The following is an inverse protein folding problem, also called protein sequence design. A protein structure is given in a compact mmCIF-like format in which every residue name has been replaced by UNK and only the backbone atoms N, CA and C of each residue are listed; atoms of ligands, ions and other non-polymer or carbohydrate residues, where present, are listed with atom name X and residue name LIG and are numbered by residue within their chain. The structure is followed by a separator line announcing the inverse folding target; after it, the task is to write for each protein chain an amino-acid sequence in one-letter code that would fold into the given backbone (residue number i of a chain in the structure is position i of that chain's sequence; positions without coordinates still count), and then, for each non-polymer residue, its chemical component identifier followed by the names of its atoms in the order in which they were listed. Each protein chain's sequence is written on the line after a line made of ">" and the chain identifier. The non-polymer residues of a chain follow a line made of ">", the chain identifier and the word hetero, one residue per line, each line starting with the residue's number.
data_IF_203348790270
#
_entry.id   IF_203348790270
#
_cell.length_a   1.000
_cell.length_b   1.000
_cell.length_c   1.000
_cell.angle_alpha   90.00
_cell.angle_beta   90.00
_cell.angle_gamma   90.00
#
_symmetry.space_group_name_H-M   'P 1'
#
loop_
_entity.id
_entity.type
_entity.pdbx_description
1 polymer ?
#
# COMPACT_ATOMS: atom_id res chain seq x y z
N UNK A 1 21.59 4.80 -15.12
CA UNK A 1 19.96 5.31 -15.41
C UNK A 1 20.30 6.77 -15.79
N UNK A 2 19.23 6.98 -16.53
CA UNK A 2 19.20 8.58 -17.60
C UNK A 2 18.04 9.41 -15.99
N UNK A 3 18.72 10.91 -15.97
CA UNK A 3 17.61 11.70 -15.52
C UNK A 3 16.33 11.92 -16.38
N UNK A 4 15.21 12.00 -15.70
CA UNK A 4 13.84 12.28 -15.95
C UNK A 4 14.20 13.43 -16.88
N UNK A 5 14.89 14.42 -16.43
CA UNK A 5 15.25 15.41 -17.25
C UNK A 5 15.74 15.81 -18.23
N UNK A 6 16.65 14.82 -18.84
CA UNK A 6 17.33 14.65 -19.99
C UNK A 6 16.86 14.02 -20.66
N UNK A 7 15.32 13.78 -20.52
CA UNK A 7 14.26 12.45 -21.58
C UNK A 7 13.23 13.99 -22.49
N UNK A 8 13.58 13.62 -23.11
CA UNK A 8 12.96 14.94 -24.20
C UNK A 8 11.30 14.33 -24.44
N UNK A 9 10.41 15.73 -24.13
CA UNK A 9 8.88 15.45 -23.92
C UNK A 9 8.17 14.21 -24.52
N UNK A 10 8.48 14.57 -25.95
CA UNK A 10 7.56 13.65 -26.46
C UNK A 10 7.47 12.01 -26.37
N UNK A 11 9.01 11.51 -25.57
CA UNK A 11 8.80 10.01 -24.86
C UNK A 11 7.59 10.25 -23.81
N UNK A 12 7.04 11.68 -23.40
CA UNK A 12 5.70 10.83 -21.99
C UNK A 12 4.19 11.32 -22.81
N UNK A 13 3.95 12.04 -24.16
CA UNK A 13 3.03 12.14 -25.19
C UNK A 13 2.16 11.00 -24.99
N UNK A 14 2.58 9.91 -24.46
CA UNK A 14 1.22 8.33 -24.44
C UNK A 14 1.40 8.05 -23.21
N UNK A 15 1.76 8.56 -22.41
CA UNK A 15 1.77 8.75 -20.66
C UNK A 15 0.33 8.99 -20.25
N UNK A 16 -0.01 8.12 -19.60
CA UNK A 16 -1.70 7.79 -19.53
C UNK A 16 -1.74 7.91 -17.96
N UNK A 17 -0.78 7.34 -17.74
CA UNK A 17 -0.74 6.87 -16.08
C UNK A 17 0.50 6.89 -15.13
N UNK A 18 0.59 7.49 -13.87
CA UNK A 18 2.11 7.22 -13.21
C UNK A 18 0.97 6.52 -11.85
N UNK A 19 2.34 5.32 -11.72
CA UNK A 19 2.26 4.61 -10.54
C UNK A 19 3.16 5.02 -9.90
N UNK A 20 3.07 5.01 -8.24
CA UNK A 20 4.25 5.81 -7.34
C UNK A 20 4.36 5.14 -6.24
N UNK A 21 5.69 4.84 -5.82
CA UNK A 21 5.64 4.27 -4.65
C UNK A 21 5.20 5.69 -3.57
N UNK A 22 4.96 5.40 -2.52
CA UNK A 22 5.04 6.15 -1.55
C UNK A 22 6.04 7.10 -0.51
N UNK A 23 6.03 5.84 0.16
CA UNK A 23 7.20 6.20 1.57
C UNK A 23 8.90 6.57 0.94
N UNK A 24 9.17 7.49 1.31
CA UNK A 24 10.52 7.92 0.49
C UNK A 24 10.79 7.97 -0.66
N UNK A 25 9.29 7.92 -1.48
CA UNK A 25 9.29 8.72 -3.08
C UNK A 25 8.55 9.96 -3.06
N UNK A 26 7.03 9.66 -2.72
CA UNK A 26 6.49 10.97 -2.52
C UNK A 26 5.82 11.50 -1.40
N UNK A 27 7.13 11.22 -0.38
CA UNK A 27 6.96 11.58 0.82
C UNK A 27 7.91 11.55 1.45
N UNK A 28 8.82 12.31 2.32
CA UNK A 28 10.20 12.11 2.76
C UNK A 28 10.24 12.06 4.06
N UNK A 29 10.73 11.52 5.18
CA UNK A 29 10.69 11.50 6.43
C UNK A 29 9.05 11.27 6.96
N UNK A 30 8.55 10.11 6.25
CA UNK A 30 6.38 10.87 6.71
C UNK A 30 6.24 11.78 6.27
N UNK A 31 6.47 12.86 5.52
CA UNK A 31 6.01 13.74 5.60
C UNK A 31 5.72 13.81 3.81
N UNK A 32 4.23 14.68 3.19
CA UNK A 32 4.06 14.97 1.71
C UNK A 32 4.46 16.66 2.15
N UNK A 33 5.47 16.83 1.25
CA UNK A 33 5.64 18.40 0.63
C UNK A 33 4.69 18.74 0.08
N UNK A 34 4.59 20.27 0.35
CA UNK A 34 3.50 20.77 -0.79
C UNK A 34 3.96 21.06 -2.20
N UNK A 35 5.29 20.86 -2.49
CA UNK A 35 5.97 20.86 -4.22
C UNK A 35 5.72 19.59 -4.48
N UNK A 36 5.18 18.44 -3.57
CA UNK A 36 4.59 17.25 -4.05
C UNK A 36 3.31 16.70 -4.44
N UNK A 37 2.50 17.61 -3.08
CA UNK A 37 1.28 17.60 -3.86
C UNK A 37 0.54 18.46 -5.25
N UNK A 38 1.08 19.96 -5.13
CA UNK A 38 1.33 20.72 -6.31
C UNK A 38 1.47 20.02 -7.71
N UNK A 39 2.40 19.36 -7.42
CA UNK A 39 2.66 18.56 -8.63
C UNK A 39 1.60 17.34 -8.87
N UNK A 40 1.32 16.46 -8.10
CA UNK A 40 0.03 15.91 -7.78
C UNK A 40 -1.52 16.51 -8.54
N UNK A 41 -1.29 17.78 -8.53
CA UNK A 41 -2.63 18.46 -9.51
C UNK A 41 -2.08 18.53 -10.38
N UNK A 42 -0.72 19.47 -10.58
CA UNK A 42 -0.66 19.42 -11.74
C UNK A 42 -0.57 18.29 -12.98
N UNK A 43 -0.85 17.08 -12.63
CA UNK A 43 -0.59 16.02 -13.37
C UNK A 43 -2.11 15.53 -13.41
N UNK A 44 -2.93 15.52 -12.30
CA UNK A 44 -4.60 15.57 -12.79
C UNK A 44 -5.11 16.78 -13.39
N UNK A 45 -4.96 17.72 -13.52
CA UNK A 45 -5.07 19.04 -14.69
C UNK A 45 -4.78 18.86 -15.76
N UNK A 46 -3.60 18.09 -16.21
CA UNK A 46 -3.02 17.39 -17.35
C UNK A 46 -4.19 16.34 -17.79
N UNK A 47 -4.55 15.63 -17.18
CA UNK A 47 -5.45 14.44 -17.83
C UNK A 47 -4.62 12.90 -17.39
N UNK A 48 -3.60 13.09 -16.45
CA UNK A 48 -2.78 12.24 -16.05
C UNK A 48 -3.14 11.90 -14.71
N UNK A 49 -3.30 10.50 -14.73
CA UNK A 49 -3.92 9.88 -13.84
C UNK A 49 -3.20 9.22 -12.66
N UNK A 50 -2.67 9.93 -11.63
CA UNK A 50 -1.85 9.22 -10.70
C UNK A 50 -2.41 8.22 -9.44
N UNK A 51 -1.56 6.82 -9.58
CA UNK A 51 -2.27 5.64 -8.77
C UNK A 51 -0.65 6.03 -7.51
N UNK A 52 -1.07 6.18 -6.22
CA UNK A 52 -0.11 5.70 -5.36
C UNK A 52 -0.15 4.16 -4.89
N UNK A 53 1.40 3.43 -4.70
CA UNK A 53 0.97 2.28 -4.82
C UNK A 53 2.24 1.98 -3.31
N UNK A 54 1.13 1.35 -2.11
CA UNK A 54 2.24 1.91 -0.91
C UNK A 54 1.54 0.29 -0.08
N UNK A 55 2.42 0.30 0.98
CA UNK A 55 2.25 -0.38 2.28
C UNK A 55 1.48 -0.24 3.05
N UNK A 56 0.98 1.16 2.95
CA UNK A 56 -0.06 1.96 3.77
C UNK A 56 -1.13 1.07 3.97
N UNK A 57 -1.81 0.81 5.14
CA UNK A 57 -2.80 0.44 6.05
C UNK A 57 -3.82 1.05 4.90
N UNK A 58 -4.97 0.48 4.92
CA UNK A 58 -6.80 1.25 4.64
C UNK A 58 -6.83 2.38 5.08
N UNK A 59 -6.85 2.49 6.37
CA UNK A 59 -7.51 3.88 6.79
C UNK A 59 -6.39 5.01 6.08
N UNK A 60 -4.99 4.96 5.76
CA UNK A 60 -4.61 6.15 5.42
C UNK A 60 -4.65 6.06 3.40
N UNK A 61 -4.77 5.14 3.16
CA UNK A 61 -5.97 4.75 1.72
C UNK A 61 -6.85 5.82 1.34
N UNK A 62 -8.04 5.12 2.71
CA UNK A 62 -8.87 6.13 2.32
C UNK A 62 -8.93 7.46 2.20
N UNK A 63 -8.02 8.19 3.18
CA UNK A 63 -7.76 9.12 3.52
C UNK A 63 -7.23 10.10 2.16
N UNK A 64 -6.05 9.30 1.75
CA UNK A 64 -5.33 9.84 0.15
C UNK A 64 -6.72 10.09 -1.08
N UNK A 65 -7.26 8.59 -0.87
CA UNK A 65 -8.35 8.68 -2.22
C UNK A 65 -9.24 9.94 -1.93
N UNK A 66 -9.34 10.22 -0.81
CA UNK A 66 -10.75 11.35 -0.43
C UNK A 66 -10.11 12.57 -0.92
N UNK A 67 -9.04 12.90 -0.35
CA UNK A 67 -8.21 14.29 -0.33
C UNK A 67 -7.26 14.74 -1.50
N UNK A 68 -6.68 13.41 -2.18
CA UNK A 68 -5.12 14.08 -2.64
C UNK A 68 -5.72 13.88 -3.88
N UNK A 69 -5.40 14.71 -4.94
CA UNK A 69 -5.18 14.45 -6.19
C UNK A 69 -4.99 13.29 -7.01
N UNK A 70 -5.39 12.04 -6.85
CA UNK A 70 -5.37 11.15 -7.43
C UNK A 70 -6.62 10.08 -7.71
N UNK A 71 -5.83 9.34 -8.83
CA UNK A 71 -7.51 8.41 -9.28
C UNK A 71 -7.31 7.83 -8.71
N UNK A 72 -6.74 7.18 -7.66
CA UNK A 72 -6.97 5.82 -6.62
C UNK A 72 -5.57 5.48 -5.48
N UNK A 73 -5.52 4.75 -4.85
CA UNK A 73 -4.47 4.34 -4.44
C UNK A 73 -4.70 2.61 -3.87
N UNK A 74 -3.53 2.22 -4.56
CA UNK A 74 -3.30 0.43 -4.06
C UNK A 74 -2.50 0.70 -2.46
N UNK A 75 -3.22 0.26 -1.64
CA UNK A 75 -2.18 -0.28 -0.40
C UNK A 75 -2.29 -1.65 0.11
N UNK A 76 -1.60 -1.67 1.27
CA UNK A 76 -1.58 -2.99 2.04
C UNK A 76 -0.85 -4.04 1.10
N UNK A 77 0.26 -3.33 0.28
CA UNK A 77 1.02 -4.63 -0.70
C UNK A 77 -0.05 -4.78 -1.92
N UNK A 78 -0.77 -4.11 -1.87
CA UNK A 78 -1.52 -4.89 -3.25
C UNK A 78 -3.03 -5.38 -2.69
N UNK A 79 -3.16 -5.22 -1.15
CA UNK A 79 -4.00 -6.05 -0.77
C UNK A 79 -5.18 -5.23 -1.49
N UNK A 80 -5.74 -4.37 -1.42
CA UNK A 80 -6.79 -3.55 -1.83
C UNK A 80 -6.79 -1.84 -2.86
N UNK A 81 -7.63 -1.71 -3.23
CA UNK A 81 -7.33 -0.54 -4.12
C UNK A 81 -8.67 0.35 -4.04
N UNK A 82 -8.51 1.39 -3.55
CA UNK A 82 -9.35 2.66 -2.90
C UNK A 82 -9.47 3.85 -4.04
N UNK A 83 -10.27 3.98 -4.57
CA UNK A 83 -10.92 5.17 -5.64
C UNK A 83 -12.32 6.44 -4.97
N UNK A 84 -12.07 7.43 -5.24
CA UNK A 84 -13.43 8.25 -5.41
C UNK A 84 -14.54 7.71 -6.23
N UNK A 85 -15.92 7.81 -6.01
CA UNK A 85 -16.72 7.24 -6.79
C UNK A 85 -17.18 8.75 -7.80
N UNK A 86 -17.89 8.09 -8.72
CA UNK A 86 -18.43 8.86 -9.70
C UNK A 86 -19.08 9.90 -9.09
N UNK A 87 -19.45 9.81 -8.38
CA UNK A 87 -20.32 11.16 -7.26
C UNK A 87 -19.39 11.97 -6.96
N UNK A 88 -18.28 11.76 -6.80
CA UNK A 88 -17.15 12.47 -5.72
C UNK A 88 -17.28 12.32 -4.31
N UNK A 89 -18.35 11.94 -3.68
CA UNK A 89 -18.38 12.18 -2.17
C UNK A 89 -18.35 10.40 -1.19
N UNK A 90 -18.14 9.63 -2.47
CA UNK A 90 -18.37 8.49 -1.52
C UNK A 90 -16.41 7.39 -1.80
N UNK A 91 -16.09 6.53 -1.53
CA UNK A 91 -15.48 5.40 -1.92
C UNK A 91 -15.48 4.64 -2.13
N UNK A 92 -15.26 3.91 -3.76
CA UNK A 92 -15.24 2.32 -4.33
C UNK A 92 -13.96 1.55 -3.48
N UNK A 93 -14.48 0.84 -3.05
CA UNK A 93 -13.35 -0.17 -1.98
C UNK A 93 -13.17 -1.31 -2.67
N UNK A 94 -12.26 -1.84 -3.48
CA UNK A 94 -11.84 -3.10 -4.26
C UNK A 94 -10.88 -3.72 -3.49
N UNK A 95 -11.23 -4.92 -3.19
CA UNK A 95 -9.95 -5.96 -2.27
C UNK A 95 -9.80 -6.65 -3.60
N UNK A 96 -8.10 -7.43 -3.10
CA UNK A 96 -7.69 -8.49 -3.91
C UNK A 96 -8.62 -9.59 -4.20
N UNK A 97 -8.99 -10.08 -2.43
CA UNK A 97 -10.30 -10.98 -2.33
C UNK A 97 -11.64 -10.55 -2.54
N UNK A 98 -11.86 -10.50 -4.17
CA UNK A 98 -12.99 -9.44 -4.79
C UNK A 98 -14.18 -10.29 -3.78
N UNK A 99 -14.86 -11.66 -3.87
CA UNK A 99 -15.62 -12.39 -3.24
C UNK A 99 -16.00 -12.42 -1.58
N UNK A 100 -14.49 -11.78 -0.87
CA UNK A 100 -14.85 -11.84 0.74
C UNK A 100 -14.81 -11.15 0.96
N UNK A 101 -16.32 -10.99 1.85
CA UNK A 101 -15.95 -9.37 2.72
C UNK A 101 -14.75 -8.82 3.62
N UNK A 102 -15.01 -7.81 3.62
CA UNK A 102 -13.46 -7.14 4.67
C UNK A 102 -13.29 -7.87 5.79
N UNK A 103 -14.55 -7.73 6.46
CA UNK A 103 -13.68 -8.38 7.71
C UNK A 103 -13.38 -9.74 7.89
N UNK A 104 -13.93 -10.54 6.91
CA UNK A 104 -13.62 -11.91 7.09
C UNK A 104 -12.04 -12.02 6.88
N UNK A 105 -11.60 -11.32 5.70
CA UNK A 105 -10.02 -11.14 5.85
C UNK A 105 -8.93 -10.75 6.66
N UNK A 106 -10.17 -9.82 7.35
CA UNK A 106 -9.31 -9.31 8.50
C UNK A 106 -9.42 -10.47 9.74
N UNK A 107 -10.75 -11.45 9.74
CA UNK A 107 -10.82 -12.31 10.65
C UNK A 107 -9.72 -13.54 10.15
N UNK A 108 -9.14 -13.57 8.99
CA UNK A 108 -8.33 -14.39 8.30
C UNK A 108 -7.00 -14.06 9.14
N UNK A 109 -6.67 -13.01 9.04
CA UNK A 109 -4.89 -12.40 9.10
C UNK A 109 -5.03 -12.26 10.59
N UNK A 110 -5.74 -11.81 11.33
CA UNK A 110 -5.65 -11.95 13.12
C UNK A 110 -4.94 -12.90 13.85
N UNK A 111 -5.60 -14.11 13.27
CA UNK A 111 -5.18 -15.45 14.41
C UNK A 111 -3.12 -15.51 14.28
N UNK A 112 -3.05 -15.56 12.82
CA UNK A 112 -1.80 -15.21 12.33
C UNK A 112 -0.61 -14.10 13.34
N UNK A 113 -1.36 -12.93 13.72
CA UNK A 113 -0.42 -12.26 14.51
C UNK A 113 -0.66 -12.96 16.04
N UNK A 114 -1.30 -12.98 16.56
CA UNK A 114 -1.58 -14.25 17.78
C UNK A 114 -0.69 -14.52 17.74
N UNK A 115 -1.00 -15.88 16.63
CA UNK A 115 0.09 -17.16 17.03
C UNK A 115 1.56 -16.76 16.84
N UNK A 116 2.36 -15.30 16.13
CA UNK A 116 3.32 -14.47 15.92
C UNK A 116 3.61 -13.89 17.66
N UNK A 117 2.85 -13.69 18.71
CA UNK A 117 3.04 -13.03 19.62
C UNK A 117 2.62 -14.15 20.83
N UNK A 118 2.46 -15.28 20.88
CA UNK A 118 2.51 -16.09 21.38
C UNK A 118 3.86 -16.77 21.17
N UNK A 119 4.51 -16.89 19.65
CA UNK A 119 5.77 -17.67 19.85
C UNK A 119 7.17 -16.62 19.99
N UNK A 120 6.50 -15.37 19.85
CA UNK A 120 7.44 -14.20 19.99
C UNK A 120 7.17 -13.11 20.88
N UNK A 121 6.80 -13.24 22.47
CA UNK A 121 6.56 -12.71 23.38
C UNK A 121 6.93 -10.94 23.31
N UNK A 122 8.13 -10.64 22.52
CA UNK A 122 8.75 -9.59 23.04
C UNK A 122 8.41 -8.78 21.09
N UNK A 123 7.61 -9.66 20.35
CA UNK A 123 6.99 -9.13 19.03
C UNK A 123 5.67 -8.18 19.30
N UNK A 124 5.63 -6.61 18.60
CA UNK A 124 4.49 -5.78 19.00
C UNK A 124 3.84 -5.28 17.29
N UNK A 125 2.76 -5.54 17.44
CA UNK A 125 2.12 -4.91 16.17
C UNK A 125 2.69 -3.65 15.89
N UNK A 126 2.31 -3.07 15.01
CA UNK A 126 2.33 -1.58 14.75
C UNK A 126 1.94 -1.09 14.54
N UNK A 127 2.21 0.75 15.47
CA UNK A 127 0.75 1.56 15.54
C UNK A 127 -0.68 1.35 14.59
N UNK A 128 0.23 1.45 13.61
CA UNK A 128 -1.11 1.34 12.41
C UNK A 128 -1.70 0.28 12.28
N UNK A 129 -1.90 -0.86 12.80
CA UNK A 129 -2.58 -2.16 13.00
C UNK A 129 -3.95 -2.14 12.73
N UNK A 130 -4.44 -0.88 13.80
CA UNK A 130 -6.32 -0.79 13.83
C UNK A 130 -6.44 -0.24 12.37
N UNK A 131 -5.66 0.43 11.45
CA UNK A 131 -6.04 0.89 10.43
C UNK A 131 -6.16 -0.10 9.17
N UNK A 132 -5.54 -1.19 9.42
CA UNK A 132 -5.34 -2.72 8.38
C UNK A 132 -6.65 -2.82 8.50
N UNK A 133 -7.15 -3.72 6.90
CA UNK A 133 -7.86 -4.88 6.61
C UNK A 133 -7.78 -5.95 5.89
N UNK A 134 -5.95 -6.15 5.42
CA UNK A 134 -5.66 -7.48 4.79
C UNK A 134 -4.96 -7.59 4.76
N UNK A 135 -3.93 -6.94 6.20
CA UNK A 135 -2.80 -7.40 6.50
C UNK A 135 -2.40 -7.56 7.76
N UNK A 136 -1.06 -7.69 8.08
CA UNK A 136 -0.79 -7.94 9.99
C UNK A 136 0.14 -6.92 9.38
N UNK A 137 1.31 -5.83 10.77
CA UNK A 137 2.42 -5.21 11.03
C UNK A 137 2.84 -5.06 12.22
N UNK A 138 4.30 -5.61 12.19
CA UNK A 138 5.20 -5.76 13.27
C UNK A 138 5.83 -4.94 13.08
N UNK A 139 5.82 -3.87 14.19
CA UNK A 139 7.30 -2.59 14.68
C UNK A 139 8.63 -3.64 14.30
N UNK A 140 9.35 -2.69 13.69
CA UNK A 140 10.65 -3.42 13.78
C UNK A 140 11.29 -3.07 15.03
N UNK A 141 12.27 -4.16 15.35
CA UNK A 141 12.83 -4.22 16.57
C UNK A 141 13.91 -3.64 16.94
N UNK A 142 14.76 -3.28 15.93
CA UNK A 142 16.19 -2.87 15.88
C UNK A 142 17.14 -4.04 15.63
N UNK A 143 16.42 -5.03 16.16
CA UNK A 143 17.27 -6.60 15.91
C UNK A 143 17.21 -6.97 14.74
N UNK A 144 17.72 -6.96 13.57
CA UNK A 144 17.82 -7.77 12.08
C UNK A 144 17.32 -9.51 12.65
N UNK A 145 17.84 -9.89 13.59
CA UNK A 145 17.69 -11.42 13.64
C UNK A 145 16.24 -12.02 14.46
N UNK A 146 15.69 -10.91 15.16
CA UNK A 146 14.73 -11.18 15.86
C UNK A 146 13.86 -10.61 15.05
N UNK A 147 13.50 -9.54 13.64
CA UNK A 147 12.94 -9.34 12.79
C UNK A 147 12.71 -10.67 11.81
N UNK A 148 13.66 -11.03 11.70
CA UNK A 148 13.76 -12.14 11.13
C UNK A 148 13.23 -13.55 11.29
N UNK A 149 12.67 -13.60 12.41
CA UNK A 149 12.30 -14.70 13.40
C UNK A 149 10.80 -14.31 13.28
N UNK A 150 10.53 -12.79 13.72
CA UNK A 150 9.47 -12.35 12.95
C UNK A 150 8.67 -12.68 11.91
N UNK A 151 9.72 -12.65 10.79
CA UNK A 151 9.08 -12.89 9.45
C UNK A 151 9.04 -14.78 9.24
N UNK A 152 10.18 -15.41 9.77
CA UNK A 152 9.88 -16.50 9.73
C UNK A 152 8.52 -17.36 10.05
N UNK A 153 8.34 -16.62 11.37
CA UNK A 153 6.88 -16.71 11.60
C UNK A 153 5.58 -16.52 11.50
N UNK A 154 5.46 -15.40 10.27
CA UNK A 154 4.36 -15.40 9.66
C UNK A 154 4.19 -16.18 8.02
N UNK A 155 5.78 -16.67 7.95
CA UNK A 155 5.83 -17.53 6.90
C UNK A 155 5.58 -19.13 6.69
N UNK A 156 5.78 -19.28 8.19
CA UNK A 156 5.59 -20.42 8.75
C UNK A 156 3.81 -20.54 8.54
N UNK A 157 3.13 -19.52 9.34
CA UNK A 157 1.64 -19.74 9.01
C UNK A 157 1.02 -19.42 7.61
N UNK A 158 1.64 -19.31 6.83
CA UNK A 158 1.16 -19.13 5.23
C UNK A 158 1.28 -17.96 4.95
N UNK A 159 1.72 -17.03 5.27
CA UNK A 159 1.91 -15.16 5.00
C UNK A 159 2.86 -15.29 3.97
N UNK A 160 2.56 -14.76 2.81
CA UNK A 160 3.23 -13.52 2.16
C UNK A 160 4.04 -12.75 3.39
N UNK A 161 5.38 -12.33 3.19
CA UNK A 161 5.78 -11.23 3.71
C UNK A 161 6.97 -10.54 3.37
N UNK A 162 6.83 -9.34 3.71
CA UNK A 162 8.25 -8.12 3.34
C UNK A 162 8.49 -7.15 4.31
N UNK A 163 9.53 -7.27 4.16
CA UNK A 163 10.25 -6.48 5.85
C UNK A 163 10.63 -4.95 5.02
N UNK A 164 10.11 -4.01 5.88
CA UNK A 164 10.75 -2.48 4.88
C UNK A 164 11.11 -1.83 5.85
N UNK A 165 11.88 -0.53 6.09
CA UNK A 165 12.59 0.14 7.05
C UNK A 165 11.72 0.30 7.88
N UNK A 166 10.06 -0.06 8.09
CA UNK A 166 9.33 0.56 9.23
C UNK A 166 8.71 -0.78 10.24
N UNK A 167 8.14 -1.84 9.22
CA UNK A 167 7.15 -2.96 9.22
C UNK A 167 8.02 -4.46 9.31
N UNK A 168 7.82 -5.33 9.60
CA UNK A 168 7.53 -6.49 9.39
C UNK A 168 6.32 -6.82 8.66
N UNK A 169 6.01 -7.00 7.77
CA UNK A 169 4.58 -7.07 7.43
C UNK A 169 4.15 -8.38 6.73
N UNK A 170 2.67 -8.75 6.51
CA UNK A 170 2.45 -10.34 6.55
C UNK A 170 0.86 -10.22 5.89
N UNK A 171 0.64 -10.90 5.14
CA UNK A 171 -0.83 -11.23 4.15
C UNK A 171 -1.07 -12.48 3.90
N UNK A 172 -2.15 -12.36 3.34
CA UNK A 172 -3.06 -13.86 2.36
C UNK A 172 -3.03 -13.38 1.12
N UNK A 173 -3.09 -14.79 0.46
CA UNK A 173 -3.69 -14.51 -0.89
C UNK A 173 -2.55 -14.60 -2.37
N UNK A 174 -1.16 -14.31 -1.74
CA UNK A 174 -0.22 -14.46 -2.65
C UNK A 174 -0.05 -13.14 -4.32
N UNK A 175 -1.10 -12.52 -3.07
CA UNK A 175 -1.19 -10.88 -4.33
C UNK A 175 0.14 -9.65 -3.97
N UNK A 176 0.58 -8.71 -4.76
CA UNK A 176 1.71 -7.70 -4.60
C UNK A 176 1.27 -6.80 -5.16
N UNK A 177 2.29 -5.94 -5.34
CA UNK A 177 1.88 -4.07 -5.81
C UNK A 177 1.55 -4.62 -7.07
N UNK A 178 2.78 -5.38 -7.84
CA UNK A 178 2.65 -5.29 -9.39
C UNK A 178 0.89 -6.07 -9.95
N UNK A 179 1.14 -7.03 -9.29
CA UNK A 179 -0.31 -8.08 -9.52
C UNK A 179 -1.65 -7.04 -9.26
N UNK A 180 -1.80 -6.23 -8.41
CA UNK A 180 -3.00 -5.53 -7.98
C UNK A 180 -2.87 -4.23 -9.23
N UNK A 181 -1.48 -3.81 -9.06
CA UNK A 181 -1.40 -2.51 -10.18
C UNK A 181 -1.73 -3.31 -11.79
N UNK A 182 -1.50 -4.11 -12.35
CA UNK A 182 -2.52 -4.93 -13.55
C UNK A 182 -3.34 -5.35 -13.51
N UNK A 183 -4.33 -5.58 -12.38
CA UNK A 183 -5.40 -5.94 -11.64
C UNK A 183 -5.98 -4.14 -12.46
N UNK A 184 -6.02 -3.43 -11.70
CA UNK A 184 -6.60 -2.41 -11.79
C UNK A 184 -6.30 -1.51 -13.10
N UNK A 185 -5.41 -1.61 -14.10
CA UNK A 185 -5.37 -0.90 -15.32
C UNK A 185 -5.58 -1.75 -16.47
N UNK A 186 -5.85 -3.47 -16.39
CA UNK A 186 -7.03 -3.85 -16.76
C UNK A 186 -8.03 -3.15 -17.19
N UNK A 187 -8.91 -2.54 -16.10
CA UNK A 187 -10.26 -2.50 -15.67
C UNK A 187 -10.01 -0.70 -16.27
N UNK A 188 -9.13 -0.02 -16.61
CA UNK A 188 -9.17 1.31 -17.49
C UNK A 188 -8.98 1.43 -18.94
#
# INVERSE_FOLDING_TARGET
>A
MRALSDAPETEFSAVRFVLTDMDETLTYRGRLAAATYAALERLQAAGIRVIPVTAAPAGWCDQMARMWPVDGVIGENGGLFFRRDDTGHGIERHFWHADTPAHEIAACVAPIAQMVMQLLPDARLADDQPFRMTSVAFARSGDAAFDDRVAQALRQAGADVTVNNLWVLGWLGGYDKLAMARRVLAQR
#
